data_IF_402490501571
#
_entry.id   IF_402490501571
#
_cell.length_a   1.000
_cell.length_b   1.000
_cell.length_c   1.000
_cell.angle_alpha   90.00
_cell.angle_beta   90.00
_cell.angle_gamma   90.00
#
_symmetry.space_group_name_H-M   'P 1'
#
loop_
_entity.id
_entity.type
_entity.pdbx_description
1 polymer ?
#
# COMPACT_ATOMS: atom_id res chain seq x y z
N UNK A 1 2.67 26.58 -20.82
CA UNK A 1 3.18 25.24 -20.40
C UNK A 1 1.70 24.05 -21.05
N UNK A 2 1.87 22.93 -21.42
CA UNK A 2 0.68 22.54 -21.89
C UNK A 2 0.09 21.47 -20.47
N UNK A 3 -1.26 21.39 -20.18
CA UNK A 3 -1.63 20.96 -18.93
C UNK A 3 -1.70 19.52 -18.97
N UNK A 4 -1.70 18.83 -18.28
CA UNK A 4 -2.05 17.26 -18.19
C UNK A 4 -3.51 17.41 -18.62
N UNK A 5 -3.81 16.07 -19.31
CA UNK A 5 -5.31 16.03 -19.55
C UNK A 5 -5.85 14.61 -18.15
N UNK A 6 -6.44 15.11 -17.73
CA UNK A 6 -7.28 13.99 -16.62
C UNK A 6 -7.62 12.70 -17.42
N UNK A 7 -7.58 11.38 -16.71
CA UNK A 7 -8.40 10.42 -17.43
C UNK A 7 -9.56 10.25 -16.30
N UNK A 8 -10.36 9.41 -17.09
CA UNK A 8 -11.54 8.66 -16.11
C UNK A 8 -11.15 6.99 -15.64
N UNK A 9 -10.65 6.76 -14.10
CA UNK A 9 -9.78 5.84 -13.45
C UNK A 9 -11.15 5.66 -12.53
N UNK A 10 -11.69 3.70 -12.51
CA UNK A 10 -12.17 3.37 -11.70
C UNK A 10 -13.38 4.45 -11.26
N UNK A 11 -13.98 5.06 -12.20
CA UNK A 11 -15.25 6.08 -11.62
C UNK A 11 -14.69 7.74 -10.71
N UNK A 12 -13.40 8.21 -11.13
CA UNK A 12 -12.70 9.31 -10.91
C UNK A 12 -12.00 9.43 -12.17
N UNK A 13 -12.15 11.24 -12.14
CA UNK A 13 -11.11 11.95 -13.23
C UNK A 13 -9.49 11.86 -12.07
N UNK A 14 -8.83 11.83 -12.79
CA UNK A 14 -7.35 11.54 -11.66
C UNK A 14 -6.38 12.61 -13.13
N UNK A 15 -5.17 12.85 -12.69
CA UNK A 15 -3.87 12.82 -13.47
C UNK A 15 -3.19 11.42 -13.87
N UNK A 16 -3.24 11.56 -15.24
CA UNK A 16 -2.65 10.23 -15.29
C UNK A 16 -0.90 10.05 -15.16
N UNK A 17 -1.04 10.13 -13.89
CA UNK A 17 0.61 9.96 -12.98
C UNK A 17 0.13 9.10 -12.18
N UNK A 18 0.69 8.08 -12.44
CA UNK A 18 0.93 6.19 -11.55
C UNK A 18 2.13 6.16 -11.03
N UNK A 19 1.88 6.52 -9.40
CA UNK A 19 3.20 6.13 -8.62
C UNK A 19 3.68 4.30 -9.05
N UNK A 20 4.95 4.28 -9.74
CA UNK A 20 5.08 2.58 -9.83
C UNK A 20 5.07 2.09 -8.55
N UNK A 21 5.43 1.09 -8.08
CA UNK A 21 4.59 -0.12 -7.06
C UNK A 21 6.69 -0.56 -6.76
N UNK A 22 7.02 -0.25 -6.01
CA UNK A 22 7.79 -0.65 -4.92
C UNK A 22 8.14 -1.76 -4.01
N UNK A 23 8.33 -3.12 -4.37
CA UNK A 23 8.69 -4.29 -3.05
C UNK A 23 9.07 -3.79 -1.99
N UNK A 24 9.22 -4.62 -0.82
CA UNK A 24 9.66 -4.80 0.47
C UNK A 24 9.34 -2.88 1.38
N UNK A 25 7.65 -3.03 1.27
CA UNK A 25 7.29 -2.14 1.90
C UNK A 25 7.94 -0.38 1.23
N UNK A 26 8.50 -0.55 0.19
CA UNK A 26 9.23 1.02 0.11
C UNK A 26 8.06 1.39 -0.70
N UNK A 27 6.88 1.47 -1.28
CA UNK A 27 5.81 1.86 -1.89
C UNK A 27 4.87 1.65 -0.66
N UNK A 28 4.50 2.29 0.32
CA UNK A 28 3.77 2.02 1.18
C UNK A 28 2.11 2.53 1.44
N UNK A 29 1.04 2.28 1.98
CA UNK A 29 -0.11 3.20 2.31
C UNK A 29 0.19 4.48 2.11
N UNK A 30 0.84 4.73 2.97
CA UNK A 30 1.26 6.64 3.36
C UNK A 30 1.77 7.20 2.06
N UNK A 31 2.63 6.60 1.27
CA UNK A 31 3.38 7.35 0.10
C UNK A 31 2.21 7.24 -0.90
N UNK A 32 1.21 5.99 -1.55
CA UNK A 32 0.49 5.83 -1.94
C UNK A 32 -0.93 6.69 -1.71
N UNK A 33 -1.37 6.75 -0.52
CA UNK A 33 -2.23 7.73 -0.30
C UNK A 33 -2.55 8.77 -0.50
N UNK A 34 -1.15 9.14 0.00
CA UNK A 34 -0.65 11.30 -0.28
C UNK A 34 -0.35 11.35 -2.04
N UNK A 35 -0.04 10.56 -3.18
CA UNK A 35 -0.14 10.14 -3.69
C UNK A 35 -1.76 10.56 -4.62
N UNK A 36 -2.16 9.69 -4.22
CA UNK A 36 -3.80 9.68 -5.02
C UNK A 36 -4.91 11.09 -4.32
N UNK A 37 -4.32 11.17 -2.84
CA UNK A 37 -5.21 12.69 -2.45
C UNK A 37 -4.48 13.77 -3.07
N UNK A 38 -3.50 14.19 -3.67
CA UNK A 38 -2.64 14.76 -4.84
C UNK A 38 -3.08 14.68 -6.00
N UNK A 39 -4.39 14.04 -6.72
CA UNK A 39 -5.45 13.35 -7.87
C UNK A 39 -4.34 12.32 -8.76
N UNK A 40 -3.41 11.87 -8.36
CA UNK A 40 -2.36 10.71 -8.78
C UNK A 40 -3.10 9.58 -8.73
N UNK A 41 -2.23 8.36 -9.02
CA UNK A 41 -2.84 6.46 -9.04
C UNK A 41 -1.76 6.14 -8.16
N UNK A 42 -2.02 6.01 -7.10
CA UNK A 42 -1.20 4.70 -5.94
C UNK A 42 -1.09 3.62 -6.16
N UNK A 43 0.31 3.25 -5.77
CA UNK A 43 0.11 1.94 -5.81
C UNK A 43 1.05 1.37 -4.78
N UNK A 44 0.36 0.47 -3.97
CA UNK A 44 1.22 -0.36 -2.77
C UNK A 44 1.92 -1.47 -2.33
N UNK A 45 3.05 -2.02 -1.84
CA UNK A 45 3.41 -3.53 -2.09
C UNK A 45 2.39 -4.35 -0.86
N UNK A 46 2.25 -5.63 -1.25
CA UNK A 46 1.63 -6.31 -0.34
C UNK A 46 2.89 -7.23 -0.43
N UNK A 47 4.14 -7.09 -0.71
CA UNK A 47 5.26 -8.16 -0.05
C UNK A 47 5.88 -7.41 0.69
N UNK A 48 5.96 -8.48 1.76
CA UNK A 48 6.60 -8.15 3.42
C UNK A 48 6.29 -6.67 3.45
N UNK A 49 4.91 -6.48 3.19
CA UNK A 49 4.81 -4.76 3.77
C UNK A 49 4.70 -4.87 5.62
N UNK A 50 5.12 -3.84 5.91
CA UNK A 50 4.53 -3.66 7.50
C UNK A 50 3.34 -3.54 7.92
N UNK A 51 3.18 -3.68 9.04
CA UNK A 51 1.98 -3.95 10.02
C UNK A 51 2.51 -3.03 11.28
N UNK A 52 1.52 -2.55 11.84
CA UNK A 52 1.11 -1.57 12.97
C UNK A 52 0.42 -2.46 14.64
N UNK A 53 0.82 -2.33 15.43
CA UNK A 53 -0.24 -2.41 16.37
C UNK A 53 -1.34 -0.96 16.96
N UNK A 54 -2.00 -1.35 17.60
CA UNK A 54 -2.94 0.02 18.07
C UNK A 54 -2.46 0.73 18.55
N UNK A 55 -1.27 1.04 18.66
CA UNK A 55 -0.56 2.24 19.39
C UNK A 55 0.23 2.90 17.95
N UNK A 56 0.07 2.18 16.96
CA UNK A 56 1.00 2.61 15.78
C UNK A 56 2.42 2.33 15.60
N UNK A 57 2.73 1.25 16.65
CA UNK A 57 3.79 0.94 16.70
C UNK A 57 4.83 -0.48 15.74
N UNK A 58 5.42 -0.50 14.53
CA UNK A 58 5.98 -1.30 13.75
C UNK A 58 5.66 -2.96 14.74
N UNK A 59 5.23 -3.77 13.88
CA UNK A 59 5.26 -5.33 14.48
C UNK A 59 6.28 -6.07 13.81
N UNK A 60 7.46 -6.38 14.61
CA UNK A 60 8.13 -6.80 13.92
C UNK A 60 8.24 -8.42 13.19
N UNK A 61 8.59 -8.57 12.13
CA UNK A 61 8.14 -10.28 11.59
C UNK A 61 8.93 -11.00 12.06
N UNK A 62 8.73 -11.63 13.15
CA UNK A 62 9.56 -12.78 13.97
C UNK A 62 9.23 -14.18 13.45
N UNK A 63 10.04 -15.03 13.31
CA UNK A 63 9.56 -16.83 13.03
C UNK A 63 9.28 -17.79 14.00
N UNK A 64 9.14 -17.80 14.60
CA UNK A 64 8.98 -19.47 15.71
C UNK A 64 9.30 -20.47 15.08
N UNK A 65 8.68 -21.02 13.72
CA UNK A 65 8.46 -22.14 13.17
C UNK A 65 9.84 -23.14 13.18
N UNK A 66 9.77 -23.95 13.56
CA UNK A 66 11.10 -24.93 13.16
C UNK A 66 11.38 -25.11 12.08
N UNK A 67 10.50 -25.62 11.08
CA UNK A 67 10.63 -25.89 9.69
C UNK A 67 10.95 -24.85 8.91
N UNK A 68 10.99 -24.90 7.63
CA UNK A 68 10.74 -23.72 6.45
C UNK A 68 9.26 -23.84 6.07
N UNK A 69 8.27 -25.12 6.44
CA UNK A 69 6.94 -25.32 5.84
C UNK A 69 6.31 -23.86 6.95
N UNK A 70 6.56 -24.04 8.21
CA UNK A 70 6.29 -23.70 8.97
C UNK A 70 6.45 -22.12 9.20
N UNK A 71 7.36 -21.93 8.99
CA UNK A 71 7.94 -20.54 8.97
C UNK A 71 7.75 -19.32 7.43
N UNK A 72 7.29 -20.34 6.07
CA UNK A 72 6.39 -20.04 5.15
C UNK A 72 5.25 -19.71 5.25
N UNK A 73 4.69 -20.25 6.36
CA UNK A 73 3.06 -20.29 6.71
C UNK A 73 2.91 -18.57 7.49
N UNK A 74 3.76 -18.06 8.62
CA UNK A 74 4.30 -17.44 9.26
C UNK A 74 4.65 -15.99 8.19
N UNK A 75 5.51 -16.17 7.25
CA UNK A 75 5.77 -15.10 6.48
C UNK A 75 4.57 -14.98 5.72
N UNK A 76 3.42 -15.87 4.94
CA UNK A 76 2.34 -15.91 4.36
C UNK A 76 1.70 -14.87 5.65
N UNK A 77 1.39 -15.32 6.52
CA UNK A 77 0.71 -14.46 7.25
C UNK A 77 0.89 -12.92 7.63
N UNK A 78 2.30 -12.76 7.94
CA UNK A 78 2.57 -11.84 8.13
C UNK A 78 2.50 -10.37 6.72
N UNK A 79 2.59 -10.87 5.43
CA UNK A 79 2.37 -10.44 4.04
C UNK A 79 0.89 -10.46 4.10
N UNK A 80 -0.50 -11.12 4.48
CA UNK A 80 -1.30 -10.73 4.15
C UNK A 80 -1.75 -9.16 5.34
N UNK A 81 -1.13 -10.01 6.37
CA UNK A 81 -1.54 -8.45 7.79
C UNK A 81 -1.01 -7.13 7.30
N UNK A 82 0.26 -7.33 6.54
CA UNK A 82 0.67 -6.12 6.19
C UNK A 82 0.16 -5.23 4.74
N UNK A 83 -0.64 -6.23 4.11
CA UNK A 83 -1.11 -6.01 2.88
C UNK A 83 -2.46 -5.24 3.11
N UNK A 84 -3.42 -5.84 4.12
CA UNK A 84 -4.78 -5.43 3.88
C UNK A 84 -4.31 -3.95 5.27
N UNK A 85 -3.19 -3.73 6.08
CA UNK A 85 -2.78 -2.20 6.85
C UNK A 85 -2.32 -1.34 5.62
N UNK A 86 -1.71 -1.39 4.92
CA UNK A 86 -1.10 -0.89 3.76
C UNK A 86 -2.40 -0.61 2.86
N UNK A 87 -3.29 -1.42 2.84
CA UNK A 87 -4.41 -1.17 1.74
C UNK A 87 -5.55 -0.06 2.49
N UNK A 88 -5.90 -0.24 3.49
CA UNK A 88 -6.44 1.38 4.90
C UNK A 88 -6.14 1.90 4.73
N UNK A 89 -4.82 1.78 5.22
CA UNK A 89 -3.96 3.44 5.35
C UNK A 89 -3.80 4.19 3.92
N UNK A 90 -3.63 3.27 2.88
CA UNK A 90 -3.70 4.44 1.47
C UNK A 90 -5.08 4.68 0.87
N UNK A 91 -6.23 3.91 1.30
CA UNK A 91 -7.68 4.31 0.77
C UNK A 91 -7.89 5.60 2.16
N UNK A 92 -8.03 5.53 3.08
CA UNK A 92 -8.45 6.50 4.09
C UNK A 92 -7.44 7.96 4.04
N UNK A 93 -6.07 7.67 3.53
CA UNK A 93 -5.88 8.63 3.39
C UNK A 93 -6.09 9.48 2.21
N UNK A 94 -6.17 8.66 0.95
CA UNK A 94 -6.88 9.41 -0.14
C UNK A 94 -7.95 10.01 -0.45
N UNK A 95 -8.87 9.79 0.83
CA UNK A 95 -9.84 10.10 0.90
C UNK A 95 -11.00 10.36 0.21
N UNK A 96 -10.71 9.33 -0.71
CA UNK A 96 -11.80 9.48 -2.44
C UNK A 96 -11.21 10.10 -3.12
N UNK A 97 -9.85 11.02 -3.26
CA UNK A 97 -9.80 12.19 -4.51
C UNK A 97 -9.15 11.64 -5.24
N UNK A 98 -8.10 10.89 -5.13
CA UNK A 98 -7.65 9.33 -6.23
C UNK A 98 -8.09 8.27 -6.47
N UNK A 99 -6.94 7.14 -6.94
CA UNK A 99 -6.80 6.05 -6.93
C UNK A 99 -5.82 5.12 -6.18
N UNK A 100 -6.06 3.77 -5.74
CA UNK A 100 -5.45 3.08 -5.08
C UNK A 100 -5.79 1.84 -5.84
N UNK A 101 -4.64 1.43 -6.67
CA UNK A 101 -4.54 0.03 -7.13
C UNK A 101 -3.59 -1.09 -7.29
#
# INVERSE_FOLDING_TARGET
>A
MKPLNPILLSGREVLPLVEGGKGVAVSNGESSGAWAAAGGVGTFSGVNADSFDADGRPIPQTYYGKTRRERHGELVAYGIRGGITQARIAHELAGGEGRIH
#
